data_IF_595880740982
#
_entry.id   IF_595880740982
#
_cell.length_a   1.000
_cell.length_b   1.000
_cell.length_c   1.000
_cell.angle_alpha   90.00
_cell.angle_beta   90.00
_cell.angle_gamma   90.00
#
_symmetry.space_group_name_H-M   'P 1'
#
loop_
_entity.id
_entity.type
_entity.pdbx_description
1 polymer ?
#
# COMPACT_ATOMS: atom_id res chain seq x y z
N UNK A 1 34.97 -48.13 -17.05
CA UNK A 1 34.23 -46.62 -16.89
C UNK A 1 33.26 -46.47 -17.73
N UNK A 2 32.33 -46.76 -17.44
CA UNK A 2 30.97 -46.14 -18.34
C UNK A 2 30.52 -44.69 -17.88
N UNK A 3 30.63 -44.18 -18.64
CA UNK A 3 29.74 -42.77 -18.38
C UNK A 3 28.27 -42.66 -18.68
N UNK A 4 27.93 -42.39 -17.32
CA UNK A 4 26.40 -42.55 -16.72
C UNK A 4 25.48 -41.60 -17.53
N UNK A 5 24.70 -41.71 -18.29
CA UNK A 5 23.72 -40.82 -19.20
C UNK A 5 22.75 -40.33 -18.34
N UNK A 6 23.20 -38.80 -17.66
CA UNK A 6 21.93 -39.02 -17.29
C UNK A 6 20.77 -38.28 -17.86
N UNK A 7 19.73 -38.83 -17.40
CA UNK A 7 18.35 -38.69 -18.20
C UNK A 7 17.75 -37.39 -18.03
N UNK A 8 17.23 -36.64 -19.14
CA UNK A 8 17.06 -35.39 -19.23
C UNK A 8 15.87 -35.05 -17.72
N UNK A 9 15.70 -34.22 -17.38
CA UNK A 9 14.38 -33.91 -16.25
C UNK A 9 13.24 -34.04 -16.96
N UNK A 10 12.50 -34.67 -16.54
CA UNK A 10 11.18 -34.94 -16.83
C UNK A 10 10.50 -33.49 -16.70
N UNK A 11 9.57 -33.23 -17.87
CA UNK A 11 8.66 -31.97 -17.50
C UNK A 11 7.14 -32.04 -16.81
N UNK A 12 7.21 -31.33 -15.72
CA UNK A 12 6.15 -31.27 -14.70
C UNK A 12 5.13 -30.40 -15.50
N UNK A 13 3.83 -31.47 -15.99
CA UNK A 13 2.69 -31.01 -16.52
C UNK A 13 1.17 -30.34 -15.44
N UNK A 14 1.46 -28.85 -15.93
CA UNK A 14 0.36 -28.49 -14.90
C UNK A 14 -0.69 -28.93 -15.94
N UNK A 15 -2.03 -29.49 -15.48
CA UNK A 15 -3.58 -29.40 -15.89
C UNK A 15 -4.21 -28.51 -15.11
N UNK A 16 -4.63 -27.54 -15.70
CA UNK A 16 -5.91 -26.58 -15.23
C UNK A 16 -6.52 -26.80 -16.14
N UNK A 17 -7.90 -27.42 -15.31
CA UNK A 17 -9.37 -27.67 -16.01
C UNK A 17 -9.76 -26.15 -16.14
N UNK A 18 -9.82 -25.79 -17.50
CA UNK A 18 -11.31 -24.83 -18.33
C UNK A 18 -11.88 -25.80 -18.28
N UNK A 19 -13.56 -24.76 -17.69
CA UNK A 19 -14.76 -25.22 -17.92
C UNK A 19 -15.30 -25.59 -19.12
N UNK A 20 -14.43 -25.15 -20.34
CA UNK A 20 -14.07 -25.67 -21.65
C UNK A 20 -13.46 -26.98 -21.92
N UNK A 21 -13.84 -28.62 -22.03
CA UNK A 21 -12.80 -29.44 -21.94
C UNK A 21 -11.53 -29.83 -22.90
N UNK A 22 -10.76 -28.12 -23.01
CA UNK A 22 -9.92 -28.90 -23.83
C UNK A 22 -8.67 -28.18 -22.80
N UNK A 23 -7.90 -29.29 -22.03
CA UNK A 23 -6.51 -29.32 -21.47
C UNK A 23 -5.40 -28.85 -21.97
N UNK A 24 -5.24 -27.62 -21.77
CA UNK A 24 -4.27 -26.54 -22.06
C UNK A 24 -3.18 -26.65 -21.36
N UNK A 25 -2.60 -27.56 -22.10
CA UNK A 25 -1.22 -28.03 -20.91
C UNK A 25 -0.27 -26.51 -21.31
N UNK A 26 -0.35 -25.99 -20.32
CA UNK A 26 0.68 -24.96 -20.40
C UNK A 26 2.03 -25.44 -19.64
N UNK A 27 3.50 -26.22 -20.55
CA UNK A 27 4.48 -26.35 -20.03
C UNK A 27 5.67 -25.03 -19.93
N UNK A 28 5.49 -24.84 -18.95
CA UNK A 28 6.38 -23.62 -18.71
C UNK A 28 7.86 -23.90 -18.16
N UNK A 29 9.20 -23.98 -19.35
CA UNK A 29 10.35 -24.78 -19.28
C UNK A 29 10.96 -23.84 -17.87
N UNK A 30 11.67 -24.48 -17.38
CA UNK A 30 12.72 -23.61 -16.27
C UNK A 30 12.23 -23.13 -15.25
N UNK A 31 10.95 -23.29 -14.44
CA UNK A 31 10.36 -23.71 -13.08
C UNK A 31 10.15 -24.62 -12.55
N UNK A 32 10.98 -25.70 -13.23
CA UNK A 32 10.48 -27.32 -11.98
C UNK A 32 11.25 -27.63 -11.03
N UNK A 33 11.06 -26.61 -9.93
CA UNK A 33 11.30 -26.43 -8.73
C UNK A 33 9.73 -27.21 -7.53
N UNK A 34 10.28 -28.17 -7.38
CA UNK A 34 9.22 -28.54 -5.58
C UNK A 34 8.55 -27.31 -4.79
N UNK A 35 9.33 -26.50 -5.16
CA UNK A 35 9.04 -25.55 -4.73
C UNK A 35 7.74 -24.52 -4.95
N UNK A 36 7.24 -24.12 -6.04
CA UNK A 36 6.15 -23.11 -6.79
C UNK A 36 4.96 -23.99 -5.94
N UNK A 37 5.11 -24.92 -6.73
CA UNK A 37 3.64 -25.76 -6.40
C UNK A 37 3.55 -26.18 -5.19
N UNK A 38 4.43 -26.57 -4.38
CA UNK A 38 4.17 -26.64 -2.91
C UNK A 38 3.88 -25.04 -2.10
N UNK A 39 4.02 -23.99 -2.74
CA UNK A 39 3.96 -22.74 -2.54
C UNK A 39 2.49 -22.52 -2.62
N UNK A 40 2.51 -22.60 -3.90
CA UNK A 40 0.87 -22.56 -4.48
C UNK A 40 -0.50 -23.51 -3.45
N UNK A 41 0.08 -24.68 -3.41
CA UNK A 41 -0.70 -25.24 -2.45
C UNK A 41 -0.66 -24.81 -0.70
N UNK A 42 0.26 -24.52 -0.32
CA UNK A 42 0.47 -23.65 0.93
C UNK A 42 -0.88 -22.61 1.12
N UNK A 43 -0.34 -21.68 0.01
CA UNK A 43 -1.30 -20.27 -0.04
C UNK A 43 -2.96 -20.99 -0.29
N UNK A 44 -2.98 -21.70 -1.19
CA UNK A 44 -4.32 -22.41 -1.44
C UNK A 44 -4.65 -23.25 0.04
N UNK A 45 -3.97 -23.88 0.96
CA UNK A 45 -4.53 -24.72 1.70
C UNK A 45 -5.05 -23.72 2.86
N UNK A 46 -4.31 -22.69 3.38
CA UNK A 46 -4.21 -21.47 4.07
C UNK A 46 -5.83 -20.21 3.83
N UNK A 47 -6.72 -20.80 2.20
CA UNK A 47 -7.50 -20.14 1.71
C UNK A 47 -7.03 -18.81 1.74
N UNK A 48 -5.56 -18.13 1.08
CA UNK A 48 -5.42 -16.76 0.52
C UNK A 48 -5.37 -16.95 -1.07
N UNK A 49 -7.08 -15.78 -0.63
CA UNK A 49 -7.19 -15.88 -1.82
C UNK A 49 -6.41 -14.41 -2.00
N UNK A 50 -5.83 -14.11 -3.62
CA UNK A 50 -5.04 -13.49 -3.96
C UNK A 50 -6.05 -12.22 -4.74
N UNK A 51 -7.12 -12.79 -5.12
CA UNK A 51 -7.90 -11.84 -5.95
C UNK A 51 -7.70 -11.91 -7.33
N UNK A 52 -7.17 -10.85 -8.01
CA UNK A 52 -7.27 -10.84 -9.37
C UNK A 52 -5.47 -11.79 -9.74
N UNK A 53 -5.13 -11.74 -8.72
CA UNK A 53 -3.06 -12.37 -9.24
C UNK A 53 -3.42 -14.08 -9.34
N UNK A 54 -4.62 -14.42 -8.94
CA UNK A 54 -5.30 -15.95 -8.65
C UNK A 54 -4.49 -16.41 -10.30
N UNK A 55 -5.17 -15.55 -11.26
CA UNK A 55 -4.75 -16.03 -12.44
C UNK A 55 -3.42 -16.17 -12.96
N UNK A 56 -2.56 -15.67 -12.20
CA UNK A 56 -0.69 -15.73 -12.64
C UNK A 56 -0.28 -16.37 -11.40
N UNK A 57 -0.46 -17.28 -10.57
CA UNK A 57 0.21 -17.97 -9.91
C UNK A 57 1.44 -18.17 -10.21
N UNK A 58 2.47 -17.86 -11.53
CA UNK A 58 3.93 -17.81 -12.35
C UNK A 58 4.32 -16.61 -11.35
N UNK A 59 3.94 -15.44 -11.83
CA UNK A 59 4.56 -14.21 -11.41
C UNK A 59 3.85 -14.12 -9.87
N UNK A 60 3.55 -14.77 -9.22
CA UNK A 60 3.71 -14.52 -7.55
C UNK A 60 4.71 -15.68 -6.92
N UNK A 61 5.18 -16.65 -7.80
CA UNK A 61 6.01 -17.75 -7.56
C UNK A 61 7.44 -16.82 -7.75
N UNK A 62 7.51 -16.11 -8.47
CA UNK A 62 8.73 -15.60 -9.30
C UNK A 62 9.07 -14.18 -8.41
N UNK A 63 7.75 -13.63 -7.62
CA UNK A 63 8.32 -12.71 -6.79
C UNK A 63 8.56 -12.89 -5.40
N UNK A 64 7.82 -13.78 -4.94
CA UNK A 64 7.70 -14.49 -3.22
C UNK A 64 9.31 -14.46 -3.13
N UNK A 65 9.76 -14.09 -1.43
CA UNK A 65 10.56 -13.86 -1.36
C UNK A 65 11.34 -14.78 -0.61
N UNK A 66 12.53 -16.04 -1.25
CA UNK A 66 12.71 -17.10 -1.47
C UNK A 66 14.43 -17.23 -0.65
N UNK A 67 15.06 -16.29 -0.88
CA UNK A 67 16.68 -16.01 -0.49
C UNK A 67 16.56 -15.39 0.69
N UNK A 68 17.73 -15.67 1.36
CA UNK A 68 17.78 -14.57 2.62
C UNK A 68 17.91 -13.20 2.13
N UNK A 69 18.95 -12.61 0.84
CA UNK A 69 19.06 -11.54 0.38
C UNK A 69 17.15 -11.09 0.01
N UNK A 70 16.56 -11.99 -0.97
CA UNK A 70 15.54 -11.01 -1.21
C UNK A 70 14.70 -10.62 0.19
N UNK A 71 14.57 -11.80 1.39
CA UNK A 71 13.65 -11.21 2.38
C UNK A 71 14.29 -10.37 2.84
N UNK A 72 15.78 -9.85 2.89
CA UNK A 72 16.45 -8.85 3.65
C UNK A 72 15.72 -7.47 3.17
N UNK A 73 15.58 -7.27 1.39
CA UNK A 73 15.62 -6.48 0.68
C UNK A 73 13.86 -6.05 1.06
N UNK A 74 13.29 -7.31 1.45
CA UNK A 74 11.45 -6.89 1.34
C UNK A 74 11.32 -6.05 2.75
N UNK A 75 12.04 -6.57 3.79
CA UNK A 75 11.98 -5.79 5.42
C UNK A 75 12.66 -4.51 5.16
N UNK A 76 13.80 -4.38 4.35
CA UNK A 76 14.31 -3.05 3.90
C UNK A 76 13.22 -2.13 3.39
N UNK A 77 12.43 -2.47 2.24
CA UNK A 77 11.40 -1.77 1.95
C UNK A 77 10.36 -1.55 3.24
N UNK A 78 9.52 -3.09 3.21
CA UNK A 78 8.91 -2.30 4.82
C UNK A 78 8.89 -1.23 5.76
N UNK A 79 10.01 -1.23 5.96
CA UNK A 79 10.73 -0.50 6.94
C UNK A 79 11.02 0.87 6.24
N UNK A 80 11.36 0.82 5.08
CA UNK A 80 11.67 1.87 4.00
C UNK A 80 10.61 3.49 4.39
N UNK A 81 9.49 3.15 4.07
CA UNK A 81 8.58 4.73 4.50
C UNK A 81 8.61 5.21 5.63
N UNK A 82 8.93 4.85 6.78
CA UNK A 82 9.22 5.23 8.36
C UNK A 82 10.86 6.12 8.26
N UNK A 83 11.63 5.31 7.77
CA UNK A 83 12.49 5.32 7.65
C UNK A 83 12.65 6.96 6.62
N UNK A 84 12.23 7.00 5.66
CA UNK A 84 12.45 7.97 4.70
C UNK A 84 11.41 9.34 5.54
N UNK A 85 10.12 9.09 5.94
CA UNK A 85 9.46 9.71 6.95
C UNK A 85 10.42 10.43 8.10
N UNK A 86 10.97 9.63 8.78
CA UNK A 86 11.64 10.31 9.71
C UNK A 86 13.00 11.24 8.70
N UNK A 87 13.97 11.03 8.30
CA UNK A 87 14.73 11.48 7.80
C UNK A 87 14.47 13.21 6.91
N UNK A 88 13.15 13.03 6.33
CA UNK A 88 12.92 13.95 5.55
C UNK A 88 12.08 15.08 6.80
N UNK A 89 11.04 14.51 7.48
CA UNK A 89 10.54 15.09 8.94
C UNK A 89 11.02 15.62 9.95
N UNK A 90 12.21 15.13 10.19
CA UNK A 90 12.74 15.13 11.25
C UNK A 90 14.12 15.94 11.19
N UNK A 91 14.70 15.12 10.20
CA UNK A 91 16.39 15.69 9.67
C UNK A 91 15.97 16.67 8.73
N UNK A 92 15.55 16.64 7.62
CA UNK A 92 15.23 18.13 6.64
C UNK A 92 14.19 19.05 7.30
N UNK A 93 13.42 19.08 8.16
CA UNK A 93 12.01 19.80 8.72
C UNK A 93 11.42 20.08 7.32
N UNK A 94 11.00 18.86 6.32
CA UNK A 94 10.26 19.00 4.88
C UNK A 94 9.38 17.96 4.28
N UNK A 95 7.88 18.61 4.82
CA UNK A 95 6.87 17.87 4.17
C UNK A 95 7.22 17.58 2.70
N UNK A 96 7.62 18.28 2.40
CA UNK A 96 7.26 18.18 0.40
C UNK A 96 8.89 17.41 0.76
N UNK A 97 9.86 17.39 0.63
CA UNK A 97 10.70 16.27 0.96
C UNK A 97 10.47 14.29 1.14
N UNK A 98 9.63 14.69 2.20
CA UNK A 98 8.86 13.43 2.61
C UNK A 98 8.33 12.75 1.73
N UNK A 99 6.95 13.75 1.47
CA UNK A 99 6.36 13.25 0.08
C UNK A 99 7.24 12.63 -0.79
N UNK A 100 7.70 13.28 -1.52
CA UNK A 100 9.06 13.06 -2.53
C UNK A 100 9.71 11.87 -2.32
N UNK A 101 10.58 12.00 -1.76
CA UNK A 101 11.45 10.81 -1.00
C UNK A 101 10.13 9.57 -1.19
N UNK A 102 8.98 9.89 -0.29
CA UNK A 102 8.79 8.45 0.39
C UNK A 102 7.84 7.83 -0.66
N UNK A 103 7.27 8.49 -1.69
CA UNK A 103 6.72 8.49 -3.19
C UNK A 103 7.72 7.43 -4.34
N UNK A 104 8.56 8.46 -4.49
CA UNK A 104 9.76 7.90 -5.50
C UNK A 104 10.96 7.10 -4.97
N UNK A 105 11.17 7.04 -3.78
CA UNK A 105 12.32 5.84 -3.44
C UNK A 105 11.39 4.95 -2.76
N UNK A 106 10.51 4.86 -2.06
CA UNK A 106 9.74 3.64 -1.56
C UNK A 106 8.40 3.07 -1.98
N UNK A 107 7.44 3.92 -2.90
CA UNK A 107 6.57 2.90 -3.68
C UNK A 107 6.71 2.82 -4.93
N UNK A 108 8.06 3.88 -5.69
CA UNK A 108 8.15 3.21 -7.26
C UNK A 108 9.45 2.90 -7.41
N UNK A 109 10.86 3.42 -7.06
CA UNK A 109 11.55 2.51 -7.47
C UNK A 109 12.39 1.50 -6.99
N UNK A 110 11.88 1.17 -5.27
CA UNK A 110 12.44 0.05 -5.03
C UNK A 110 11.97 -1.04 -5.12
N UNK A 111 10.06 -0.88 -5.54
CA UNK A 111 9.58 -2.36 -5.65
C UNK A 111 9.61 -2.26 -7.22
N UNK A 112 9.71 -1.26 -7.99
CA UNK A 112 10.48 -1.62 -9.45
C UNK A 112 11.62 -2.49 -9.86
N UNK A 113 12.38 -2.11 -8.64
CA UNK A 113 13.80 -2.65 -8.71
C UNK A 113 13.71 -4.09 -8.19
N UNK A 114 13.08 -4.54 -7.24
CA UNK A 114 12.62 -5.73 -6.90
C UNK A 114 12.39 -6.57 -8.10
N UNK A 115 11.33 -6.11 -8.40
CA UNK A 115 10.36 -6.79 -9.31
C UNK A 115 11.29 -6.79 -11.01
N UNK A 116 11.62 -6.43 -11.55
CA UNK A 116 12.27 -6.18 -12.07
C UNK A 116 13.48 -6.61 -12.26
N UNK A 117 14.58 -7.07 -11.38
CA UNK A 117 15.40 -7.82 -10.75
C UNK A 117 14.49 -9.43 -10.50
N UNK A 118 13.86 -9.61 -10.54
CA UNK A 118 13.14 -11.00 -10.19
C UNK A 118 12.22 -11.70 -11.50
N UNK A 119 11.53 -10.76 -11.85
CA UNK A 119 10.65 -11.11 -13.29
C UNK A 119 10.88 -10.66 -14.71
N UNK A 120 12.12 -9.84 -14.55
CA UNK A 120 12.24 -8.96 -15.57
C UNK A 120 11.49 -7.97 -15.76
N UNK A 121 11.52 -7.05 -17.24
CA UNK A 121 10.51 -5.79 -17.71
C UNK A 121 8.92 -6.40 -17.95
N UNK A 122 9.25 -7.49 -18.58
CA UNK A 122 8.06 -8.44 -18.95
C UNK A 122 7.30 -8.80 -17.79
N UNK A 123 7.67 -8.89 -17.03
CA UNK A 123 7.54 -9.91 -15.69
C UNK A 123 6.76 -8.31 -15.07
N UNK A 124 7.07 -7.11 -14.95
CA UNK A 124 6.96 -5.88 -14.24
C UNK A 124 5.30 -5.75 -14.65
N UNK A 125 5.58 -5.36 -16.49
CA UNK A 125 4.04 -4.98 -16.83
C UNK A 125 3.20 -5.75 -16.44
N UNK A 126 3.19 -7.50 -16.81
CA UNK A 126 2.26 -8.09 -16.39
C UNK A 126 1.37 -8.16 -14.72
N UNK A 127 2.46 -7.93 -14.22
CA UNK A 127 2.20 -7.80 -12.82
C UNK A 127 1.49 -6.46 -12.81
N UNK A 128 1.66 -5.23 -13.46
CA UNK A 128 0.98 -3.95 -13.01
C UNK A 128 -0.67 -4.12 -13.97
N UNK A 129 -0.48 -5.09 -15.12
CA UNK A 129 -1.71 -5.32 -15.73
C UNK A 129 -2.75 -6.17 -14.58
N UNK A 130 -2.44 -7.03 -14.51
CA UNK A 130 -2.46 -8.04 -13.45
C UNK A 130 -3.62 -7.24 -12.32
N UNK A 131 -2.72 -6.48 -11.83
CA UNK A 131 -3.36 -5.45 -10.41
C UNK A 131 -5.08 -5.07 -11.18
N UNK A 132 -5.47 -5.24 -12.10
CA UNK A 132 -6.46 -4.04 -13.29
C UNK A 132 -7.38 -4.91 -13.33
N UNK A 133 -7.04 -6.59 -13.41
CA UNK A 133 -7.92 -7.60 -14.00
C UNK A 133 -9.68 -7.37 -13.66
N UNK A 134 -10.75 -7.40 -13.98
CA UNK A 134 -11.78 -7.06 -13.84
C UNK A 134 -12.23 -5.72 -13.02
N UNK A 135 -11.82 -4.84 -13.86
CA UNK A 135 -11.57 -3.12 -13.28
C UNK A 135 -13.26 -3.19 -12.91
N UNK A 136 -13.91 -3.31 -13.72
CA UNK A 136 -15.55 -3.15 -13.77
C UNK A 136 -15.80 -3.20 -12.19
N UNK A 137 -15.66 -4.20 -12.10
CA UNK A 137 -16.16 -5.17 -10.71
C UNK A 137 -15.30 -4.41 -9.41
N UNK A 138 -14.56 -4.29 -9.73
CA UNK A 138 -13.32 -3.39 -8.49
C UNK A 138 -13.25 -1.83 -8.56
N UNK A 139 -13.95 -1.24 -9.74
CA UNK A 139 -14.84 0.28 -9.19
C UNK A 139 -16.24 0.31 -8.75
N UNK A 140 -16.89 -0.59 -8.95
CA UNK A 140 -18.56 -1.14 -8.28
C UNK A 140 -18.10 -1.40 -6.98
N UNK A 141 -17.38 -2.09 -6.39
CA UNK A 141 -16.79 -2.25 -4.86
C UNK A 141 -15.95 -1.13 -4.56
N UNK A 142 -15.32 -0.63 -5.58
CA UNK A 142 -14.56 0.94 -4.84
C UNK A 142 -15.76 1.86 -4.70
N UNK A 143 -16.46 1.96 -5.39
CA UNK A 143 -17.19 3.35 -5.31
C UNK A 143 -18.65 3.10 -3.94
N UNK A 144 -18.61 1.75 -3.54
CA UNK A 144 -19.05 1.30 -2.60
C UNK A 144 -18.44 1.74 -1.32
N UNK A 145 -16.97 1.07 -1.17
CA UNK A 145 -16.39 1.40 -0.33
C UNK A 145 -16.03 2.64 0.19
N UNK A 146 -15.86 3.57 -1.19
CA UNK A 146 -15.54 4.86 -0.96
C UNK A 146 -16.71 5.92 -0.09
N UNK A 147 -17.90 5.43 -0.48
CA UNK A 147 -18.93 6.28 0.23
C UNK A 147 -19.00 5.99 1.48
N UNK A 148 -18.71 4.69 1.97
CA UNK A 148 -18.66 4.07 3.41
C UNK A 148 -17.84 4.77 4.03
N UNK A 149 -16.64 4.66 3.47
CA UNK A 149 -15.20 5.15 4.54
C UNK A 149 -15.56 6.39 4.05
N UNK A 150 -15.79 7.10 3.66
CA UNK A 150 -16.56 8.74 3.45
C UNK A 150 -17.37 9.14 4.53
N UNK A 151 -17.99 8.48 4.54
CA UNK A 151 -19.20 8.64 6.05
C UNK A 151 -18.88 8.04 7.32
N UNK A 152 -18.44 7.20 7.41
CA UNK A 152 -17.69 6.65 8.63
C UNK A 152 -16.82 7.79 9.08
N UNK A 153 -16.30 8.31 8.29
CA UNK A 153 -14.48 9.20 8.47
C UNK A 153 -15.09 10.33 8.84
N UNK A 154 -16.13 11.08 7.87
CA UNK A 154 -16.89 12.53 8.36
C UNK A 154 -17.30 12.36 9.99
N UNK A 155 -17.83 11.32 10.06
CA UNK A 155 -18.77 11.08 11.97
C UNK A 155 -17.43 11.10 13.39
N UNK A 156 -16.70 10.20 12.64
CA UNK A 156 -15.28 9.97 13.50
C UNK A 156 -14.90 11.76 13.53
N UNK A 157 -14.42 11.95 12.37
CA UNK A 157 -14.13 13.92 12.39
C UNK A 157 -14.69 14.82 13.15
N UNK A 158 -16.49 14.59 12.53
CA UNK A 158 -17.33 15.23 14.00
C UNK A 158 -17.03 14.78 15.26
N UNK A 159 -16.82 13.73 15.77
CA UNK A 159 -16.74 13.26 17.07
C UNK A 159 -15.51 13.46 17.54
N UNK A 160 -14.50 13.65 17.10
CA UNK A 160 -13.33 13.72 17.25
C UNK A 160 -12.66 15.40 17.50
N UNK A 161 -13.26 16.27 16.23
CA UNK A 161 -12.68 17.55 16.04
C UNK A 161 -12.53 18.52 17.51
N UNK A 162 -13.06 18.23 18.53
CA UNK A 162 -13.41 18.99 19.33
C UNK A 162 -12.02 18.44 20.67
N UNK A 163 -11.69 17.50 20.21
CA UNK A 163 -10.37 17.34 20.61
C UNK A 163 -9.01 17.51 20.72
N UNK A 164 -8.92 17.93 19.32
CA UNK A 164 -7.80 18.08 18.51
C UNK A 164 -7.56 19.44 18.15
N UNK A 165 -6.67 20.46 19.37
CA UNK A 165 -7.02 21.97 18.94
C UNK A 165 -6.72 22.29 17.11
N UNK A 166 -6.57 23.06 16.62
CA UNK A 166 -6.52 23.47 15.64
C UNK A 166 -5.09 24.47 16.08
N UNK A 167 -3.80 23.60 15.80
CA UNK A 167 -2.35 24.49 15.51
C UNK A 167 -1.83 24.36 14.38
N UNK A 168 -2.15 24.89 13.55
CA UNK A 168 -1.21 24.71 12.12
C UNK A 168 0.09 24.99 11.57
N UNK A 169 1.10 25.81 13.28
CA UNK A 169 1.98 26.21 13.12
C UNK A 169 3.13 24.98 12.60
N UNK A 170 3.14 24.21 13.34
CA UNK A 170 4.07 23.05 12.94
C UNK A 170 3.78 22.13 11.50
N UNK A 171 2.91 22.80 10.32
CA UNK A 171 2.17 22.21 8.99
C UNK A 171 3.46 23.46 8.33
N UNK A 172 3.09 24.62 9.00
CA UNK A 172 3.72 25.70 8.12
C UNK A 172 5.29 26.03 8.25
N UNK A 173 6.04 25.33 9.52
CA UNK A 173 7.47 25.35 9.49
C UNK A 173 7.82 23.86 8.92
N UNK A 174 6.96 23.06 8.37
CA UNK A 174 7.32 22.01 7.50
C UNK A 174 6.84 22.15 6.12
N UNK A 175 7.07 23.46 5.58
CA UNK A 175 6.91 23.71 4.60
C UNK A 175 5.62 23.88 3.79
N UNK A 176 4.55 23.55 4.27
CA UNK A 176 3.09 23.04 3.79
C UNK A 176 2.21 24.86 3.95
N UNK A 177 2.34 25.50 3.46
CA UNK A 177 2.09 26.93 3.36
C UNK A 177 0.93 27.31 2.78
N UNK A 178 0.06 28.13 3.84
CA UNK A 178 -1.41 28.38 3.67
C UNK A 178 -2.33 29.17 2.75
N UNK A 179 -0.97 28.77 1.28
CA UNK A 179 -1.91 29.70 0.39
C UNK A 179 -2.22 28.95 -0.62
N UNK A 180 -3.43 29.45 -1.05
CA UNK A 180 -4.65 28.50 -2.07
C UNK A 180 -4.35 27.53 -2.75
N UNK A 181 -3.01 27.92 -3.73
CA UNK A 181 -2.28 27.44 -4.80
C UNK A 181 -1.92 26.30 -4.16
N UNK A 182 -1.14 26.37 -3.12
CA UNK A 182 -0.18 25.02 -2.72
C UNK A 182 -1.20 23.83 -1.98
N UNK A 183 -2.38 24.82 -0.99
CA UNK A 183 -3.30 24.13 -0.23
C UNK A 183 -4.26 22.89 -1.14
N UNK A 184 -4.65 23.36 -2.61
CA UNK A 184 -5.44 22.85 -3.56
C UNK A 184 -4.81 21.86 -4.17
N UNK A 185 -2.95 22.33 -4.47
CA UNK A 185 -2.60 20.87 -5.35
C UNK A 185 -2.19 20.05 -4.12
N UNK A 186 -1.76 20.71 -2.85
CA UNK A 186 -1.37 19.18 -1.70
C UNK A 186 -2.76 18.69 -1.82
N UNK A 187 -3.71 19.33 -1.65
CA UNK A 187 -4.87 18.21 -1.62
C UNK A 187 -5.73 17.23 -2.61
N UNK A 188 -5.60 17.76 -3.64
CA UNK A 188 -5.45 17.34 -5.16
C UNK A 188 -4.91 15.94 -4.91
N UNK A 189 -2.80 16.25 -4.67
CA UNK A 189 -2.09 14.82 -4.82
C UNK A 189 -2.67 14.23 -4.12
N UNK A 190 -2.84 14.47 -2.48
CA UNK A 190 -2.65 14.08 -1.14
C UNK A 190 -4.20 12.82 -1.62
N UNK A 191 -5.26 13.33 -1.97
CA UNK A 191 -6.38 12.95 -2.29
C UNK A 191 -6.69 11.85 -3.27
N UNK A 192 -5.42 11.74 -4.24
CA UNK A 192 -5.93 11.05 -5.53
C UNK A 192 -4.20 10.53 -6.12
N UNK A 193 -3.13 11.44 -5.81
CA UNK A 193 -1.96 10.41 -6.38
C UNK A 193 -1.49 9.57 -5.15
N UNK A 194 -1.52 10.21 -4.00
CA UNK A 194 -1.18 9.73 -2.98
C UNK A 194 -1.84 8.02 -2.33
N UNK A 195 -3.00 7.73 -2.77
CA UNK A 195 -3.75 6.74 -2.11
C UNK A 195 -3.09 5.45 -3.37
N UNK A 196 -3.13 6.11 -4.47
CA UNK A 196 -2.81 5.10 -6.07
C UNK A 196 -1.48 4.60 -5.64
N UNK A 197 -0.58 5.43 -5.35
CA UNK A 197 0.45 4.93 -5.06
C UNK A 197 1.03 4.24 -3.85
N UNK A 198 0.37 4.34 -2.75
CA UNK A 198 0.32 4.10 -1.40
C UNK A 198 -0.28 2.27 -1.50
N UNK A 199 -1.47 2.65 -2.14
CA UNK A 199 -1.96 1.00 -2.34
C UNK A 199 -0.84 0.31 -3.09
N UNK A 200 -0.47 0.58 -4.72
CA UNK A 200 0.48 -0.09 -5.19
C UNK A 200 1.61 -0.32 -4.52
N UNK A 201 2.06 -0.04 -3.55
CA UNK A 201 3.02 -0.07 -2.67
C UNK A 201 2.86 -1.37 -1.81
N UNK A 202 1.72 -1.02 -0.71
CA UNK A 202 1.64 -2.15 0.28
C UNK A 202 0.87 -3.41 -0.11
N UNK A 203 -0.84 -2.95 -0.82
CA UNK A 203 -1.19 -3.86 -1.02
C UNK A 203 -0.72 -4.64 -2.41
N UNK A 204 -0.57 -3.79 -3.34
CA UNK A 204 -0.17 -4.49 -4.84
C UNK A 204 1.19 -5.31 -4.42
N UNK A 205 2.41 -4.60 -3.92
CA UNK A 205 3.93 -4.93 -4.02
C UNK A 205 4.07 -5.64 -2.46
N UNK A 206 3.87 -5.18 -1.52
CA UNK A 206 4.42 -6.00 0.07
C UNK A 206 3.85 -7.05 0.44
N UNK A 207 2.12 -6.78 -0.18
CA UNK A 207 1.53 -8.05 0.50
C UNK A 207 1.68 -9.25 -0.59
N UNK A 208 1.90 -8.97 -2.07
CA UNK A 208 2.31 -10.39 -3.07
C UNK A 208 3.51 -11.26 -2.51
N UNK A 209 4.50 -10.05 -2.09
CA UNK A 209 6.09 -10.46 -2.40
C UNK A 209 6.20 -11.25 -0.92
N UNK A 210 5.71 -10.30 0.46
CA UNK A 210 5.47 -11.18 1.85
C UNK A 210 4.70 -12.21 1.72
N UNK A 211 3.57 -12.50 0.76
CA UNK A 211 2.58 -13.51 0.67
C UNK A 211 1.27 -13.37 2.01
N UNK A 212 -0.06 -14.06 1.80
CA UNK A 212 -1.03 -13.85 1.97
C UNK A 212 -1.25 -13.70 3.52
N UNK A 213 -0.14 -14.80 4.26
CA UNK A 213 -0.08 -15.02 5.36
C UNK A 213 -0.81 -14.09 6.87
N UNK A 214 -1.12 -14.17 7.85
CA UNK A 214 -2.36 -13.16 8.77
C UNK A 214 -0.92 -12.26 8.73
N UNK A 215 0.28 -12.90 9.54
CA UNK A 215 1.39 -12.58 10.20
C UNK A 215 1.91 -11.62 9.42
N UNK A 216 2.07 -11.71 8.05
CA UNK A 216 2.71 -11.11 7.05
C UNK A 216 1.71 -9.36 6.96
N UNK A 217 0.14 -10.16 6.87
CA UNK A 217 -0.81 -8.33 6.64
C UNK A 217 -0.90 -7.74 8.27
N UNK A 218 -0.61 -8.33 9.24
CA UNK A 218 -0.67 -7.35 10.28
C UNK A 218 1.00 -6.53 10.17
N UNK A 219 1.98 -7.59 10.05
CA UNK A 219 3.35 -6.67 9.48
C UNK A 219 3.28 -5.71 8.70
N UNK A 220 2.68 -5.51 7.81
CA UNK A 220 2.25 -4.48 6.25
C UNK A 220 1.50 -3.78 7.09
N UNK A 221 0.42 -4.22 7.70
CA UNK A 221 -0.51 -2.79 8.22
C UNK A 221 0.35 -1.94 9.59
N UNK A 222 0.79 -2.37 10.33
CA UNK A 222 1.71 -2.34 11.14
C UNK A 222 2.82 -1.34 10.65
N UNK A 223 3.19 -1.50 9.48
CA UNK A 223 4.23 -1.14 9.16
C UNK A 223 4.28 0.29 8.39
N UNK A 224 3.14 0.20 7.81
CA UNK A 224 1.64 1.02 6.98
C UNK A 224 1.06 2.50 8.77
N UNK A 225 0.73 1.54 9.49
CA UNK A 225 0.42 2.87 10.57
C UNK A 225 1.75 3.68 11.61
N UNK A 226 2.88 2.94 11.46
CA UNK A 226 4.15 3.04 12.25
C UNK A 226 5.06 4.76 11.45
N UNK A 227 4.58 4.63 10.00
CA UNK A 227 5.26 5.98 9.40
C UNK A 227 3.99 7.36 9.39
N UNK A 228 2.92 6.71 9.14
CA UNK A 228 1.74 7.43 9.64
C UNK A 228 2.04 8.46 11.29
N UNK A 229 2.48 7.17 12.65
CA UNK A 229 2.43 7.59 13.36
C UNK A 229 3.78 9.04 13.56
N UNK A 230 4.86 9.17 12.83
CA UNK A 230 5.88 9.85 12.72
C UNK A 230 4.85 11.46 12.07
N UNK A 231 4.17 11.00 10.82
CA UNK A 231 3.32 12.36 10.15
C UNK A 231 3.04 13.00 10.98
N UNK A 232 2.21 12.23 12.12
CA UNK A 232 1.10 12.29 13.12
C UNK A 232 1.45 13.64 14.46
N UNK A 233 3.10 12.75 14.88
CA UNK A 233 3.75 13.69 15.66
C UNK A 233 4.75 15.38 15.01
N UNK A 234 5.00 14.86 13.44
CA UNK A 234 5.61 15.91 12.96
C UNK A 234 4.59 17.18 12.62
N UNK A 235 3.53 16.73 12.52
CA UNK A 235 2.30 17.90 12.76
C UNK A 235 1.69 18.31 13.76
N UNK A 236 2.66 17.80 14.61
CA UNK A 236 1.67 18.26 16.17
C UNK A 236 0.91 17.82 17.09
N UNK A 237 0.82 16.63 16.44
CA UNK A 237 -0.39 15.38 17.25
C UNK A 237 0.36 15.33 18.72
N UNK A 238 -0.78 15.54 19.54
CA UNK A 238 -0.70 15.12 21.10
C UNK A 238 0.03 13.65 20.74
N UNK A 239 0.87 13.02 21.41
CA UNK A 239 1.92 11.54 21.45
C UNK A 239 0.86 10.44 21.67
N UNK A 240 -0.12 10.50 22.67
CA UNK A 240 -1.46 9.88 23.05
C UNK A 240 -2.02 9.48 22.39
N UNK A 241 -2.74 10.93 21.74
CA UNK A 241 -3.47 10.83 20.65
C UNK A 241 -3.10 9.96 19.33
N UNK A 242 -1.77 11.10 18.90
CA UNK A 242 -0.87 10.25 18.10
C UNK A 242 -0.74 8.49 17.99
N UNK A 243 -0.54 7.93 18.79
CA UNK A 243 -0.37 6.31 19.53
C UNK A 243 -1.94 6.03 19.21
N UNK A 244 -2.98 6.50 19.58
CA UNK A 244 -4.43 5.72 19.70
C UNK A 244 -4.57 5.76 18.02
N UNK A 245 -4.47 6.62 17.51
CA UNK A 245 -4.41 6.94 15.73
C UNK A 245 -3.96 5.87 15.13
N UNK A 246 -2.19 5.40 15.40
CA UNK A 246 -1.71 4.53 15.11
C UNK A 246 -2.02 3.05 15.42
N UNK A 247 -2.76 2.84 16.45
CA UNK A 247 -3.56 1.44 16.71
C UNK A 247 -5.11 1.20 15.66
N UNK A 248 -5.10 2.58 15.45
CA UNK A 248 -6.67 2.57 14.14
C UNK A 248 -6.13 2.04 12.53
N UNK A 249 -5.15 2.58 12.58
CA UNK A 249 -4.44 2.92 11.11
C UNK A 249 -3.91 1.63 10.83
N UNK A 250 -3.51 0.75 11.86
CA UNK A 250 -2.97 -0.68 11.76
C UNK A 250 -4.65 -1.49 11.87
N UNK A 251 -5.63 -1.12 12.04
CA UNK A 251 -6.59 -1.52 11.80
C UNK A 251 -7.59 -1.71 10.32
N UNK A 252 -7.26 -0.51 10.46
CA UNK A 252 -7.40 0.18 8.62
C UNK A 252 -6.70 -0.42 7.65
N UNK A 253 -5.25 -0.40 8.11
CA UNK A 253 -4.83 -1.25 7.12
C UNK A 253 -5.20 -2.79 6.78
N UNK A 254 -5.53 -3.14 8.37
CA UNK A 254 -5.71 -4.77 7.56
C UNK A 254 -7.03 -4.73 7.38
N UNK A 255 -8.46 -4.06 7.48
CA UNK A 255 -9.34 -3.74 6.62
C UNK A 255 -9.08 -3.67 5.24
N UNK A 256 -7.76 -2.87 4.85
CA UNK A 256 -7.74 -2.21 3.45
C UNK A 256 -7.36 -3.82 2.83
N UNK A 257 -6.15 -4.14 3.60
CA UNK A 257 -5.85 -5.84 3.14
C UNK A 257 -7.00 -6.47 2.49
N UNK A 258 -8.05 -6.72 3.61
CA UNK A 258 -8.73 -7.91 3.60
C UNK A 258 -9.59 -7.35 1.79
N UNK A 259 -9.91 -5.99 1.62
CA UNK A 259 -10.83 -5.17 0.91
C UNK A 259 -10.11 -5.70 -0.29
N UNK A 260 -8.40 -5.24 -0.88
CA UNK A 260 -7.76 -5.97 -1.53
C UNK A 260 -7.81 -6.93 -2.73
N UNK A 261 -7.90 -8.36 -0.93
CA UNK A 261 -8.14 -9.56 -1.54
C UNK A 261 -9.41 -9.95 -1.92
N UNK A 262 -10.40 -9.75 -1.55
CA UNK A 262 -11.48 -9.63 -2.12
C UNK A 262 -12.13 -9.40 -3.52
N UNK A 263 -11.88 -7.70 -3.69
CA UNK A 263 -12.43 -6.69 -4.56
C UNK A 263 -11.71 -5.95 -5.37
N UNK A 264 -9.89 -6.34 -5.10
CA UNK A 264 -9.10 -5.85 -6.18
C UNK A 264 -8.56 -4.47 -5.37
N UNK A 265 -7.14 -3.97 -6.31
CA UNK A 265 -6.49 -3.09 -6.25
C UNK A 265 -7.42 -1.66 -6.27
N UNK A 266 -8.17 -1.73 -7.22
CA UNK A 266 -8.76 -0.02 -7.57
C UNK A 266 -9.98 -0.12 -6.44
N UNK A 267 -10.50 -0.94 -5.68
CA UNK A 267 -11.62 -0.94 -5.00
C UNK A 267 -10.97 -0.41 -3.77
N UNK A 268 -9.50 -0.96 -3.00
CA UNK A 268 -8.99 -0.22 -2.61
C UNK A 268 -8.08 0.86 -2.45
N UNK A 269 -7.83 1.87 -3.84
CA UNK A 269 -7.52 2.57 -3.98
C UNK A 269 -8.48 3.80 -3.69
N UNK A 270 -9.44 3.62 -4.07
CA UNK A 270 -10.90 4.26 -3.74
C UNK A 270 -11.48 4.99 -2.43
N UNK A 271 -11.56 3.33 -1.94
CA UNK A 271 -11.60 3.83 -0.48
C UNK A 271 -10.54 4.32 0.39
N UNK A 272 -9.14 4.37 0.18
CA UNK A 272 -8.36 5.01 0.21
C UNK A 272 -8.41 6.64 0.20
N UNK A 273 -8.59 6.83 -1.03
CA UNK A 273 -9.01 8.25 -1.48
C UNK A 273 -9.80 8.80 -0.68
N UNK A 274 -10.93 8.12 -0.31
CA UNK A 274 -12.19 8.75 0.58
C UNK A 274 -11.57 8.60 1.74
N UNK A 275 -10.71 8.24 2.11
CA UNK A 275 -10.38 8.32 4.15
C UNK A 275 -9.61 9.78 3.61
N UNK A 276 -8.41 10.08 2.58
CA UNK A 276 -7.71 11.08 1.96
C UNK A 276 -8.40 12.42 2.24
N UNK A 277 -9.58 12.10 1.50
CA UNK A 277 -10.16 13.51 1.59
C UNK A 277 -10.79 13.90 2.92
N UNK A 278 -11.53 13.16 3.92
CA UNK A 278 -11.53 13.14 4.94
C UNK A 278 -10.89 14.02 5.58
N UNK A 279 -9.59 13.91 5.69
CA UNK A 279 -8.14 14.03 6.57
C UNK A 279 -7.66 15.45 5.75
N UNK A 280 -7.72 15.86 4.52
CA UNK A 280 -7.64 17.05 3.94
C UNK A 280 -9.16 17.82 4.02
N UNK A 281 -10.44 17.50 4.07
CA UNK A 281 -11.48 18.25 4.89
C UNK A 281 -11.03 18.45 6.52
N UNK A 282 -10.32 17.70 7.62
CA UNK A 282 -10.25 17.99 8.56
C UNK A 282 -8.85 19.59 8.58
N UNK A 283 -8.10 19.01 7.83
CA UNK A 283 -6.72 19.61 8.11
C UNK A 283 -6.91 21.21 7.52
N UNK A 284 -8.35 21.83 6.01
CA UNK A 284 -8.73 22.91 5.75
C UNK A 284 -9.83 23.68 7.11
N UNK A 285 -10.57 22.80 7.70
CA UNK A 285 -11.01 23.09 8.69
C UNK A 285 -10.65 23.62 10.16
N UNK A 286 -9.15 22.64 10.34
CA UNK A 286 -8.36 23.32 11.52
C UNK A 286 -7.65 24.56 10.90
N UNK A 287 -7.24 24.44 9.40
CA UNK A 287 -6.54 26.05 9.47
C UNK A 287 -7.29 27.30 9.13
N UNK A 288 -8.79 26.75 8.83
CA UNK A 288 -9.93 28.32 8.79
C UNK A 288 -10.54 28.44 10.28
N UNK A 289 -10.49 27.80 11.02
CA UNK A 289 -10.37 27.87 12.58
C UNK A 289 -9.46 28.25 13.06
N UNK A 290 -7.91 28.29 12.80
CA UNK A 290 -6.65 28.95 13.51
C UNK A 290 -6.39 30.00 12.60
N UNK A 291 -7.09 30.23 11.33
CA UNK A 291 -7.36 31.93 10.59
C UNK A 291 -8.14 32.68 11.30
N UNK A 292 -9.34 32.43 11.72
CA UNK A 292 -10.44 32.94 12.60
C UNK A 292 -10.02 33.21 13.85
N UNK A 293 -9.52 32.15 14.37
CA UNK A 293 -8.77 33.01 16.11
C UNK A 293 -7.46 34.01 15.94
N UNK A 294 -6.65 33.67 14.86
CA UNK A 294 -5.49 34.56 14.76
C UNK A 294 -6.49 36.58 14.73
N UNK A 295 -7.23 36.36 13.78
CA UNK A 295 -7.62 37.53 13.29
C UNK A 295 -8.15 38.35 14.65
N UNK A 296 -8.80 37.59 15.25
CA UNK A 296 -9.39 38.30 16.35
C UNK A 296 -8.05 38.58 17.78
N UNK A 297 -7.26 37.56 17.93
CA UNK A 297 -6.31 38.24 18.48
C UNK A 297 -5.43 39.27 18.07
N UNK A 298 -5.05 39.82 16.72
CA UNK A 298 -4.65 40.87 16.21
C UNK A 298 -5.32 42.30 15.59
N UNK A 299 -6.42 41.84 15.90
CA UNK A 299 -7.40 42.88 15.54
C UNK A 299 -8.56 43.71 16.73
N UNK A 300 -8.18 43.21 17.69
CA UNK A 300 -8.16 43.78 19.21
C UNK A 300 -7.28 44.08 20.07
#
# INVERSE_FOLDING_TARGET
MSQGDSLPPTPVLFGVKSEDDQETLLVVPGLAGVGAERWWRLCARDGADFGPLKAHPELVSLLAARTAPQKAYVRANMAMPTLTMAACLYGFGSAWAAVVAFHLISCILMPSAYVVACAGLDGAARLYAAFFVDLRSQLTWGAFYFVWVGAVGLLLYRALRDFVPPDTTPLIELGITPDPTTLLLFSLYFSVVNPVLEELFWRGFLSLVLGAGERHLLAASAAYALYHGLVLLAIGIDPAVAAALVVGLGLVGRVMSEMYRRTGLASGVLAHMAGDIVVVMALLDWYYSWLQRRRVLEGG
#
